data_IF_070223179914
#
_entry.id   IF_070223179914
#
_cell.length_a   1.000
_cell.length_b   1.000
_cell.length_c   1.000
_cell.angle_alpha   90.00
_cell.angle_beta   90.00
_cell.angle_gamma   90.00
#
_symmetry.space_group_name_H-M   'P 1'
#
loop_
_entity.id
_entity.type
_entity.pdbx_description
1 polymer ?
#
# COMPACT_ATOMS: atom_id res chain seq x y z
N UNK A 1 6.85 -32.23 -11.14
CA UNK A 1 7.75 -31.57 -9.85
C UNK A 1 6.33 -31.03 -9.20
N UNK A 2 5.93 -31.60 -7.68
CA UNK A 2 5.40 -31.12 -6.47
C UNK A 2 6.30 -29.95 -6.29
N UNK A 3 5.66 -28.63 -6.65
CA UNK A 3 6.55 -27.72 -6.59
C UNK A 3 6.45 -27.63 -4.80
N UNK A 4 7.33 -26.54 -4.16
CA UNK A 4 7.08 -26.41 -2.92
C UNK A 4 6.48 -25.12 -2.80
N UNK A 5 5.39 -24.78 -2.12
CA UNK A 5 4.39 -24.09 -1.92
C UNK A 5 4.76 -23.21 -0.87
N UNK A 6 5.01 -21.97 -0.85
CA UNK A 6 5.19 -21.09 -0.02
C UNK A 6 4.07 -20.34 0.76
N UNK A 7 3.90 -19.94 1.79
CA UNK A 7 3.14 -19.20 2.20
C UNK A 7 4.07 -17.92 3.27
N UNK A 8 3.82 -16.75 3.12
CA UNK A 8 4.08 -15.71 3.90
C UNK A 8 2.94 -15.11 4.84
N UNK A 9 3.11 -15.37 6.59
CA UNK A 9 2.70 -15.04 7.81
C UNK A 9 3.01 -13.80 8.32
N UNK A 10 2.45 -13.36 9.14
CA UNK A 10 2.59 -11.65 9.71
C UNK A 10 2.32 -12.18 11.01
N UNK A 11 3.35 -12.18 12.21
CA UNK A 11 2.84 -11.92 13.83
C UNK A 11 3.24 -11.04 13.94
N UNK A 12 2.75 -9.86 14.95
CA UNK A 12 2.62 -8.86 16.00
C UNK A 12 2.68 -8.69 17.69
N UNK A 13 3.03 -8.39 17.93
CA UNK A 13 3.14 -7.78 19.37
C UNK A 13 1.72 -6.32 19.18
N UNK A 14 1.57 -6.77 20.49
CA UNK A 14 0.25 -5.83 20.55
C UNK A 14 0.31 -3.82 20.72
N UNK A 15 0.10 -3.16 19.73
CA UNK A 15 0.38 -1.69 19.07
C UNK A 15 0.67 -0.92 20.31
N UNK A 16 1.51 0.17 21.03
CA UNK A 16 1.52 0.99 21.38
C UNK A 16 1.06 2.31 21.18
N UNK A 17 -0.13 3.15 21.52
CA UNK A 17 -0.14 3.71 20.70
C UNK A 17 0.21 5.40 20.90
N UNK A 18 1.22 5.63 22.39
CA UNK A 18 1.96 6.61 22.68
C UNK A 18 3.39 6.63 22.98
N UNK A 19 3.92 5.80 21.76
CA UNK A 19 5.52 5.73 22.13
C UNK A 19 6.00 6.75 22.31
N UNK A 20 7.73 6.86 22.87
CA UNK A 20 8.30 7.70 23.03
C UNK A 20 9.07 8.33 22.02
N UNK A 21 9.77 9.11 21.68
CA UNK A 21 10.06 10.41 20.85
C UNK A 21 11.82 9.95 20.61
N UNK A 22 12.09 8.15 20.02
CA UNK A 22 13.20 7.74 19.66
C UNK A 22 13.59 8.33 18.44
N UNK A 23 14.52 8.53 18.40
CA UNK A 23 15.33 8.64 16.87
C UNK A 23 14.57 8.40 15.73
N UNK A 24 14.16 9.43 14.89
CA UNK A 24 13.94 9.34 13.31
C UNK A 24 12.75 9.11 13.10
N UNK A 25 12.50 8.53 14.27
CA UNK A 25 10.46 7.90 14.13
C UNK A 25 9.68 8.98 13.96
N UNK A 26 8.67 8.66 13.01
CA UNK A 26 7.31 10.02 12.64
C UNK A 26 6.59 9.90 13.74
N UNK A 27 6.27 11.19 14.34
CA UNK A 27 5.23 11.26 15.71
C UNK A 27 3.82 11.16 15.01
N UNK A 28 3.25 10.48 16.18
CA UNK A 28 1.77 10.28 15.56
C UNK A 28 1.74 8.81 15.38
N UNK A 29 2.48 7.92 14.80
CA UNK A 29 2.32 6.73 14.28
C UNK A 29 2.59 5.78 16.00
N UNK A 30 1.38 4.64 15.80
CA UNK A 30 1.81 3.95 16.95
C UNK A 30 3.06 2.85 16.63
N UNK A 31 3.21 2.29 17.56
CA UNK A 31 4.56 1.41 17.59
C UNK A 31 4.38 0.40 18.07
N UNK A 32 4.86 -0.89 17.34
CA UNK A 32 5.00 -2.38 17.52
C UNK A 32 6.49 -2.38 17.73
N UNK A 33 6.62 -3.06 19.25
CA UNK A 33 7.93 -3.96 19.63
C UNK A 33 8.65 -4.57 18.50
N UNK A 34 7.81 -5.49 18.04
CA UNK A 34 8.10 -6.87 17.34
C UNK A 34 6.97 -7.67 16.38
N UNK A 35 7.54 -7.39 14.99
CA UNK A 35 6.44 -7.64 14.56
C UNK A 35 7.85 -9.24 13.43
N UNK A 36 7.54 -10.14 12.97
CA UNK A 36 7.46 -11.04 12.44
C UNK A 36 6.73 -11.29 10.95
N UNK A 37 7.88 -11.68 9.76
CA UNK A 37 7.14 -12.20 8.89
C UNK A 37 7.81 -13.58 8.46
N UNK A 38 6.91 -14.68 8.59
CA UNK A 38 6.90 -16.05 8.68
C UNK A 38 7.04 -16.50 7.60
N UNK A 39 8.27 -17.46 6.61
CA UNK A 39 7.99 -18.28 5.50
C UNK A 39 7.34 -19.48 5.57
N UNK A 40 6.72 -20.05 5.60
CA UNK A 40 6.11 -21.18 5.76
C UNK A 40 5.55 -21.75 4.77
N UNK A 41 6.37 -23.36 4.81
CA UNK A 41 5.75 -24.46 3.63
C UNK A 41 3.98 -24.63 4.09
N UNK A 42 3.67 -24.86 3.01
CA UNK A 42 2.26 -24.83 2.93
C UNK A 42 1.81 -26.82 3.16
N UNK A 43 3.20 -27.64 2.82
CA UNK A 43 2.34 -28.95 2.89
C UNK A 43 2.42 -29.53 4.08
N UNK A 44 3.24 -29.14 4.93
CA UNK A 44 3.47 -29.42 6.40
C UNK A 44 3.17 -28.18 7.20
N UNK A 45 3.45 -27.72 6.96
CA UNK A 45 3.45 -25.92 8.20
C UNK A 45 4.61 -26.00 8.43
N UNK A 46 5.69 -26.02 8.21
CA UNK A 46 7.29 -25.99 8.66
C UNK A 46 7.65 -24.94 8.45
N UNK A 47 8.03 -23.43 9.55
CA UNK A 47 8.71 -22.24 9.09
C UNK A 47 9.79 -22.78 8.50
N UNK A 48 10.33 -22.40 7.83
CA UNK A 48 11.77 -22.37 7.14
C UNK A 48 12.09 -21.37 7.29
N UNK A 49 11.92 -19.84 7.26
CA UNK A 49 13.17 -18.66 7.66
C UNK A 49 11.95 -17.52 7.99
N UNK A 50 12.64 -16.73 8.80
CA UNK A 50 11.88 -15.43 9.70
C UNK A 50 12.33 -14.05 9.20
N UNK A 51 11.50 -13.10 8.89
CA UNK A 51 12.28 -11.65 8.82
C UNK A 51 11.46 -10.91 10.24
N UNK A 52 12.36 -10.02 11.20
CA UNK A 52 12.12 -9.88 11.85
C UNK A 52 12.43 -8.43 12.00
N UNK A 53 11.02 -7.17 12.29
CA UNK A 53 11.03 -5.97 12.12
C UNK A 53 10.86 -5.61 13.91
N UNK A 54 11.92 -4.66 14.11
CA UNK A 54 12.33 -4.35 16.02
C UNK A 54 11.68 -3.01 16.21
N UNK A 55 11.02 -2.54 17.07
CA UNK A 55 10.44 -1.18 16.86
C UNK A 55 10.07 0.04 15.94
N UNK A 56 8.52 -0.44 14.85
CA UNK A 56 8.64 -0.22 14.28
C UNK A 56 7.04 -0.38 13.85
N UNK A 57 5.92 0.23 13.04
CA UNK A 57 5.00 -0.19 12.44
C UNK A 57 4.85 -0.39 11.26
N UNK A 58 4.10 -1.39 10.80
CA UNK A 58 3.78 -1.88 9.54
C UNK A 58 1.77 -2.25 9.36
N UNK A 59 1.18 -1.34 8.54
CA UNK A 59 -0.08 -1.93 8.93
C UNK A 59 -0.62 -3.05 8.20
N UNK A 60 -0.35 -3.91 9.00
CA UNK A 60 -1.00 -5.24 8.11
C UNK A 60 -2.18 -5.85 7.81
N UNK A 61 -3.07 -4.63 8.39
CA UNK A 61 -4.90 -4.89 8.28
C UNK A 61 -4.79 -4.78 6.83
N UNK A 62 -5.31 -5.60 6.19
CA UNK A 62 -5.76 -6.14 4.49
C UNK A 62 -4.69 -5.75 4.08
N UNK A 63 -3.43 -6.02 4.46
CA UNK A 63 -1.95 -6.66 3.83
C UNK A 63 -1.32 -5.04 3.11
N UNK A 64 -1.99 -3.85 3.95
CA UNK A 64 -1.71 -2.54 3.21
C UNK A 64 -0.42 -2.08 3.11
N UNK A 65 0.59 -2.70 4.57
CA UNK A 65 1.81 -2.40 4.44
C UNK A 65 2.69 -3.59 3.87
N UNK A 66 2.10 -4.05 3.14
CA UNK A 66 2.95 -5.18 2.23
C UNK A 66 2.46 -5.45 1.14
N UNK A 67 3.32 -5.93 -0.15
CA UNK A 67 3.15 -6.69 -1.26
C UNK A 67 3.54 -7.63 -1.68
N UNK A 68 3.32 -8.74 -2.32
CA UNK A 68 4.03 -9.70 -2.48
C UNK A 68 3.92 -9.39 -4.47
N UNK A 69 5.23 -9.85 -5.40
CA UNK A 69 5.02 -9.90 -6.65
C UNK A 69 6.05 -10.56 -7.00
N UNK A 70 5.55 -11.58 -8.03
CA UNK A 70 5.92 -13.35 -7.90
C UNK A 70 6.57 -13.79 -6.34
N UNK A 71 8.15 -13.36 -6.63
CA UNK A 71 9.15 -13.90 -5.29
C UNK A 71 9.26 -12.49 -4.72
N UNK A 72 9.50 -11.90 -5.13
CA UNK A 72 9.45 -9.76 -4.38
C UNK A 72 8.61 -9.85 -3.43
N UNK A 73 9.14 -9.17 -1.91
CA UNK A 73 8.21 -8.85 -0.99
C UNK A 73 8.65 -7.97 -0.74
N UNK A 74 7.58 -6.54 -0.79
CA UNK A 74 8.14 -5.60 -0.17
C UNK A 74 7.28 -5.44 0.99
N UNK A 75 7.74 -4.45 2.30
CA UNK A 75 6.96 -3.96 3.56
C UNK A 75 7.65 -2.66 3.78
N UNK A 76 6.39 -2.05 3.75
CA UNK A 76 6.24 -0.24 4.36
C UNK A 76 6.56 -0.27 5.82
N UNK A 77 7.84 -0.08 6.18
CA UNK A 77 7.90 0.82 7.87
C UNK A 77 7.49 2.02 7.63
N UNK A 78 6.29 2.12 7.94
CA UNK A 78 5.50 3.47 8.30
C UNK A 78 6.40 4.48 9.44
N UNK A 79 7.17 3.96 10.68
CA UNK A 79 7.22 4.52 11.49
C UNK A 79 8.93 5.46 11.09
N UNK A 80 9.99 4.28 10.20
CA UNK A 80 11.31 4.57 10.17
C UNK A 80 11.03 4.95 8.31
N UNK A 81 9.96 5.14 7.96
CA UNK A 81 9.30 5.73 6.31
C UNK A 81 10.66 4.80 5.31
N UNK A 82 10.37 4.07 5.23
CA UNK A 82 11.69 2.34 5.07
C UNK A 82 10.75 1.71 4.20
N UNK A 83 10.93 1.11 2.88
CA UNK A 83 10.79 -0.07 2.22
C UNK A 83 11.77 -0.94 2.44
N UNK A 84 11.53 -2.33 2.72
CA UNK A 84 12.24 -3.50 2.57
C UNK A 84 11.67 -4.00 1.73
N UNK A 85 12.65 -4.36 1.11
CA UNK A 85 12.35 -5.31 -0.53
C UNK A 85 13.03 -6.78 0.12
N UNK A 86 12.68 -7.84 -0.18
CA UNK A 86 12.76 -9.21 -0.15
C UNK A 86 12.91 -10.35 -1.00
N UNK A 87 13.58 -11.18 -1.29
CA UNK A 87 12.85 -12.07 -2.27
C UNK A 87 13.08 -13.54 -1.31
N UNK A 88 12.19 -14.44 -1.56
CA UNK A 88 11.79 -15.32 -1.48
C UNK A 88 12.86 -16.95 -2.45
N UNK A 89 13.51 -17.31 -1.92
CA UNK A 89 14.49 -18.38 -2.83
C UNK A 89 13.71 -19.47 -2.88
N UNK A 90 13.74 -20.14 -3.61
CA UNK A 90 13.12 -21.93 -3.96
C UNK A 90 13.90 -22.85 -2.69
N UNK A 91 14.90 -22.42 -2.53
CA UNK A 91 15.90 -23.09 -1.24
C UNK A 91 14.63 -22.69 0.12
N UNK A 92 13.90 -21.99 0.33
CA UNK A 92 13.16 -21.59 1.50
C UNK A 92 13.93 -20.63 2.36
N UNK A 93 14.23 -19.86 2.02
CA UNK A 93 15.56 -18.61 2.53
C UNK A 93 14.21 -17.19 2.39
N UNK A 94 14.19 -16.16 2.87
CA UNK A 94 14.11 -14.92 2.63
C UNK A 94 15.52 -14.01 2.86
N UNK A 95 15.63 -13.46 1.59
CA UNK A 95 16.54 -12.97 1.39
C UNK A 95 16.25 -11.31 1.12
N UNK A 96 17.22 -9.96 1.98
CA UNK A 96 17.37 -8.63 2.00
C UNK A 96 17.98 -8.56 0.62
N UNK A 97 17.14 -7.96 -0.22
CA UNK A 97 17.72 -7.45 -1.24
C UNK A 97 17.79 -6.24 -1.25
N UNK A 98 17.33 -5.33 -0.62
CA UNK A 98 16.99 -3.56 -0.93
C UNK A 98 16.28 -3.30 0.23
N UNK A 99 17.02 -1.76 0.53
CA UNK A 99 16.58 -1.12 2.11
C UNK A 99 16.33 0.37 1.17
N UNK A 100 14.69 0.55 1.15
CA UNK A 100 14.86 2.55 0.47
C UNK A 100 14.12 3.32 0.89
N UNK A 101 14.75 4.17 1.53
CA UNK A 101 14.25 5.49 2.65
C UNK A 101 15.02 6.56 2.80
N UNK A 102 15.90 6.67 3.75
CA UNK A 102 17.52 7.44 4.40
C UNK A 102 18.42 7.12 3.24
N UNK A 103 18.67 6.05 2.48
CA UNK A 103 19.29 5.52 1.46
C UNK A 103 19.30 4.97 0.75
N UNK A 104 19.10 5.13 -0.95
CA UNK A 104 18.61 4.61 -1.82
C UNK A 104 19.58 3.70 -2.86
N UNK A 105 21.02 3.63 -2.36
CA UNK A 105 22.01 2.35 -2.46
C UNK A 105 22.62 2.26 -0.92
N UNK A 106 23.41 1.31 -1.35
CA UNK A 106 23.82 0.07 -0.13
C UNK A 106 25.01 1.20 -0.30
N UNK A 107 26.14 1.95 -0.61
CA UNK A 107 27.38 2.86 -0.37
C UNK A 107 26.92 4.28 0.50
N UNK A 108 25.44 4.85 -0.03
CA UNK A 108 25.23 6.32 0.43
C UNK A 108 25.80 6.44 1.53
N UNK A 109 25.19 6.04 2.35
CA UNK A 109 25.92 6.18 3.64
C UNK A 109 26.91 6.06 4.01
N UNK A 110 28.20 6.06 3.10
CA UNK A 110 29.82 5.89 3.37
C UNK A 110 29.92 6.88 2.83
N UNK A 111 29.25 7.39 1.41
CA UNK A 111 29.61 8.61 0.59
C UNK A 111 29.32 9.72 1.58
N UNK A 112 28.20 10.13 1.84
CA UNK A 112 27.50 11.15 3.03
C UNK A 112 28.36 10.96 4.51
N UNK A 113 28.62 10.56 5.06
CA UNK A 113 29.79 10.18 5.80
C UNK A 113 31.16 10.87 5.90
N UNK A 114 32.00 10.19 4.79
CA UNK A 114 33.27 10.92 3.81
C UNK A 114 32.77 12.25 3.55
N UNK A 115 31.84 12.79 2.86
CA UNK A 115 31.62 14.39 2.82
C UNK A 115 31.32 15.22 4.24
N UNK A 116 30.54 14.46 5.37
CA UNK A 116 30.49 15.60 6.08
C UNK A 116 31.84 15.55 7.00
N UNK A 117 32.89 14.46 6.91
CA UNK A 117 34.15 14.66 7.62
C UNK A 117 34.67 15.75 6.71
N UNK A 118 34.81 15.92 5.48
CA UNK A 118 35.39 16.81 4.35
C UNK A 118 34.61 18.11 4.46
N UNK A 119 33.36 18.62 5.15
CA UNK A 119 32.88 19.94 5.55
C UNK A 119 33.60 19.96 6.87
N UNK A 120 34.21 19.07 7.68
CA UNK A 120 33.76 19.49 9.45
C UNK A 120 35.97 20.04 9.18
N UNK A 121 36.49 20.41 8.26
CA UNK A 121 37.59 21.10 8.41
C UNK A 121 37.68 22.33 8.01
N UNK A 122 37.48 23.40 9.49
CA UNK A 122 37.52 24.53 9.59
C UNK A 122 38.84 24.97 8.94
N UNK A 123 38.74 26.10 8.28
CA UNK A 123 40.48 26.59 7.69
C UNK A 123 40.85 27.17 8.87
N UNK A 124 42.42 26.76 8.42
CA UNK A 124 42.86 26.93 9.57
C UNK A 124 43.59 28.09 9.79
N UNK A 125 42.94 29.75 9.75
CA UNK A 125 43.08 30.39 9.75
C UNK A 125 43.17 31.79 11.15
N UNK A 126 42.59 30.67 11.99
CA UNK A 126 42.18 31.23 13.15
C UNK A 126 42.67 30.47 14.34
N UNK A 127 44.15 30.62 14.83
CA UNK A 127 44.52 29.93 16.07
C UNK A 127 45.66 30.80 16.74
N UNK A 128 44.92 31.61 17.61
CA UNK A 128 45.82 31.81 18.73
C UNK A 128 44.93 31.52 20.38
N UNK A 129 45.31 31.10 21.35
CA UNK A 129 45.35 30.95 22.77
C UNK A 129 44.39 29.71 23.47
N UNK A 130 44.96 28.79 23.79
CA UNK A 130 45.07 28.00 24.96
C UNK A 130 44.24 27.87 25.97
N UNK A 131 44.33 26.77 27.02
CA UNK A 131 45.26 25.43 26.85
C UNK A 131 44.71 23.82 27.01
N UNK A 132 45.59 23.11 26.55
CA UNK A 132 45.45 21.56 27.00
C UNK A 132 45.01 21.31 28.30
N UNK A 133 43.82 20.40 28.61
CA UNK A 133 43.60 19.25 29.42
C UNK A 133 43.08 18.05 29.43
N UNK A 134 43.92 16.97 29.51
CA UNK A 134 43.79 15.07 29.63
C UNK A 134 42.51 14.76 28.74
N UNK A 135 43.29 13.44 28.24
CA UNK A 135 43.14 12.43 27.55
C UNK A 135 42.14 11.58 28.73
N UNK A 136 41.03 11.65 28.09
CA UNK A 136 40.27 10.06 28.35
C UNK A 136 39.38 9.44 27.28
N UNK A 137 39.62 8.25 27.35
CA UNK A 137 38.56 7.93 26.38
C UNK A 137 37.53 7.33 26.74
N UNK A 138 36.79 7.36 25.41
CA UNK A 138 35.05 7.09 25.35
C UNK A 138 35.07 7.99 24.06
N UNK A 139 34.26 7.04 23.38
CA UNK A 139 33.39 6.88 22.68
C UNK A 139 32.16 7.49 22.72
N UNK A 140 32.10 8.59 22.58
CA UNK A 140 30.99 9.85 22.23
C UNK A 140 30.53 10.26 21.23
N UNK A 141 29.94 8.85 20.39
CA UNK A 141 29.22 9.48 19.17
C UNK A 141 28.27 10.64 19.56
N UNK A 142 29.24 11.58 19.58
CA UNK A 142 28.31 12.83 19.21
C UNK A 142 27.24 12.67 18.00
N UNK A 143 25.57 12.29 18.36
CA UNK A 143 24.99 12.41 18.20
C UNK A 143 24.36 13.67 17.17
N UNK A 144 24.66 14.14 16.01
CA UNK A 144 24.40 15.64 15.06
C UNK A 144 22.67 15.96 15.57
N UNK A 145 22.52 17.34 16.09
CA UNK A 145 21.26 17.52 16.27
C UNK A 145 20.39 17.38 14.99
N UNK A 146 19.26 17.00 15.28
CA UNK A 146 18.40 16.45 14.48
C UNK A 146 17.12 17.61 13.67
N UNK A 147 17.63 18.35 14.02
CA UNK A 147 17.22 19.92 13.58
C UNK A 147 17.75 20.61 12.69
N UNK A 148 18.79 19.54 11.87
CA UNK A 148 19.49 20.35 10.46
C UNK A 148 19.65 19.47 9.76
N UNK A 149 18.79 18.13 9.73
CA UNK A 149 19.36 17.03 8.80
C UNK A 149 18.79 17.24 7.80
N UNK A 150 19.93 17.41 6.69
CA UNK A 150 19.54 17.00 5.46
C UNK A 150 18.29 16.09 4.51
N UNK A 151 17.47 16.94 3.84
CA UNK A 151 16.81 15.30 3.51
C UNK A 151 17.37 14.72 2.37
N UNK A 152 17.05 13.44 2.64
CA UNK A 152 18.28 12.01 2.13
C UNK A 152 17.24 11.49 1.15
N UNK A 153 17.70 10.42 0.40
CA UNK A 153 17.03 9.61 0.17
C UNK A 153 16.12 9.34 -1.18
N UNK A 154 14.82 8.87 -0.56
CA UNK A 154 14.71 9.02 -1.73
C UNK A 154 13.24 10.25 -1.70
N UNK A 155 13.21 11.23 -0.69
CA UNK A 155 12.45 12.18 -0.08
C UNK A 155 13.68 13.45 -0.79
N UNK A 156 14.62 13.32 -1.04
CA UNK A 156 15.53 14.26 -1.30
C UNK A 156 15.23 13.93 -3.20
N UNK A 157 15.33 12.89 -3.80
CA UNK A 157 14.94 12.40 -5.47
C UNK A 157 13.89 12.75 -5.97
N UNK A 158 12.55 13.02 -4.80
CA UNK A 158 11.63 13.16 -4.62
C UNK A 158 11.14 14.35 -5.55
N UNK A 159 12.00 15.33 -4.07
CA UNK A 159 12.10 16.67 -4.38
C UNK A 159 12.79 17.22 -5.43
N UNK A 160 14.05 16.65 -6.04
CA UNK A 160 14.85 17.02 -7.09
C UNK A 160 14.05 16.81 -8.59
N UNK A 161 13.55 15.82 -8.46
CA UNK A 161 12.77 15.26 -9.81
C UNK A 161 10.90 16.35 -10.05
N UNK A 162 11.00 17.19 -8.95
CA UNK A 162 9.60 18.28 -8.98
C UNK A 162 10.54 19.10 -9.18
N UNK A 163 11.42 19.50 -8.46
CA UNK A 163 11.99 21.08 -8.91
C UNK A 163 12.55 20.57 -10.35
N UNK A 164 13.28 19.77 -10.70
CA UNK A 164 14.14 19.68 -12.01
C UNK A 164 12.67 19.79 -13.38
N UNK A 165 11.43 18.94 -12.86
CA UNK A 165 10.18 19.30 -13.47
C UNK A 165 10.20 20.26 -14.00
N UNK A 166 9.37 21.21 -13.15
CA UNK A 166 9.18 22.67 -13.08
C UNK A 166 10.36 23.68 -13.73
N UNK A 167 11.67 23.27 -13.68
CA UNK A 167 12.94 23.91 -14.24
C UNK A 167 12.85 23.82 -15.72
N UNK A 168 12.42 22.41 -16.15
CA UNK A 168 12.87 22.32 -17.86
C UNK A 168 11.09 22.78 -18.56
N UNK A 169 9.82 22.92 -17.85
CA UNK A 169 8.84 23.50 -18.55
C UNK A 169 9.17 24.59 -19.08
N UNK A 170 9.77 25.55 -18.78
CA UNK A 170 10.04 26.84 -19.53
C UNK A 170 11.23 27.20 -19.17
N UNK A 171 11.28 27.74 -20.50
CA UNK A 171 12.48 28.48 -21.36
C UNK A 171 13.05 29.91 -20.68
N UNK A 172 11.85 31.08 -20.59
CA UNK A 172 12.35 31.89 -19.73
C UNK A 172 12.83 31.75 -18.46
N UNK A 173 14.29 32.56 -18.20
CA UNK A 173 14.77 32.65 -17.07
C UNK A 173 13.67 33.21 -15.56
N UNK A 174 12.70 34.06 -16.12
CA UNK A 174 12.06 35.30 -14.89
C UNK A 174 10.83 34.36 -14.90
N UNK A 175 10.27 33.45 -16.07
CA UNK A 175 8.96 32.94 -15.67
C UNK A 175 9.27 31.51 -15.07
N UNK A 176 9.98 30.84 -15.19
CA UNK A 176 10.79 29.77 -14.42
C UNK A 176 10.94 30.28 -13.14
N UNK A 177 11.91 31.11 -12.90
CA UNK A 177 11.92 31.21 -11.16
C UNK A 177 10.21 32.08 -10.57
N UNK A 178 9.85 32.57 -11.40
CA UNK A 178 8.18 32.55 -10.90
C UNK A 178 7.66 31.54 -10.94
N UNK A 179 7.30 30.58 -11.68
CA UNK A 179 6.84 29.07 -11.41
C UNK A 179 7.49 28.41 -10.15
N UNK A 180 8.74 28.26 -9.94
CA UNK A 180 9.19 27.52 -8.81
C UNK A 180 8.60 28.31 -7.32
N UNK A 181 8.79 29.26 -7.87
CA UNK A 181 8.11 30.26 -6.46
C UNK A 181 6.70 29.74 -5.90
N UNK A 182 6.20 29.63 -6.99
CA UNK A 182 4.65 29.71 -6.76
C UNK A 182 4.28 27.88 -6.48
N UNK A 183 5.26 27.09 -7.39
CA UNK A 183 4.49 25.52 -7.47
C UNK A 183 5.60 24.92 -6.63
N UNK A 184 6.51 25.21 -6.26
CA UNK A 184 7.57 24.50 -5.38
C UNK A 184 8.15 24.96 -4.57
N UNK A 185 8.82 26.29 -3.68
CA UNK A 185 9.02 26.78 -2.71
C UNK A 185 7.85 26.90 -2.07
N UNK A 186 6.82 27.51 -2.70
CA UNK A 186 5.52 27.77 -1.55
C UNK A 186 4.89 26.60 -0.79
N UNK A 187 4.80 25.01 -1.21
CA UNK A 187 4.63 23.93 -1.51
C UNK A 187 5.34 23.04 -0.99
N UNK A 188 7.03 23.55 -0.73
CA UNK A 188 8.67 22.70 0.08
C UNK A 188 8.58 22.05 1.13
N UNK A 189 7.47 22.52 2.24
CA UNK A 189 7.39 22.20 3.48
C UNK A 189 6.25 20.94 3.51
N UNK A 190 4.76 21.72 2.51
CA UNK A 190 4.02 20.03 2.13
C UNK A 190 4.99 19.01 1.38
N UNK A 191 5.83 19.27 0.60
CA UNK A 191 5.91 18.05 -0.13
C UNK A 191 7.63 17.26 1.20
N UNK A 192 8.57 18.11 1.45
CA UNK A 192 9.20 17.32 2.92
C UNK A 192 8.47 16.86 3.91
N UNK A 193 7.35 17.08 4.07
CA UNK A 193 6.41 16.40 4.92
C UNK A 193 6.09 14.89 4.69
N UNK A 194 5.71 14.70 3.11
CA UNK A 194 5.14 13.83 2.86
C UNK A 194 5.71 12.40 3.51
N UNK A 195 5.11 11.36 4.01
CA UNK A 195 5.11 9.97 4.67
C UNK A 195 5.06 9.40 3.64
N UNK A 196 5.65 8.14 2.72
CA UNK A 196 5.08 6.92 2.60
C UNK A 196 4.12 6.07 3.10
N UNK A 197 2.94 6.10 2.79
CA UNK A 197 1.90 5.09 2.63
C UNK A 197 1.76 3.91 2.30
N UNK A 198 1.93 3.66 1.20
CA UNK A 198 2.08 1.89 0.76
C UNK A 198 2.96 2.37 -0.47
N UNK A 199 3.58 0.97 -0.76
CA UNK A 199 4.10 0.32 -2.22
C UNK A 199 3.45 -0.95 -2.42
N UNK A 200 3.15 -0.36 -3.96
CA UNK A 200 3.53 -1.84 -4.91
C UNK A 200 4.60 -1.95 -5.65
N UNK A 201 4.42 -3.10 -6.45
CA UNK A 201 5.19 -3.54 -7.26
C UNK A 201 4.40 -3.27 -8.77
N UNK A 202 4.44 -2.53 -9.69
CA UNK A 202 4.02 -2.99 -11.20
C UNK A 202 4.85 -3.31 -11.90
N UNK A 203 6.19 -3.58 -11.40
CA UNK A 203 7.12 -4.68 -11.79
C UNK A 203 8.02 -4.91 -11.22
N UNK A 204 9.19 -5.96 -11.22
CA UNK A 204 10.42 -6.03 -10.92
C UNK A 204 10.91 -5.22 -10.53
N UNK A 205 11.24 -4.03 -11.15
CA UNK A 205 12.33 -2.92 -11.27
C UNK A 205 11.42 -1.65 -10.66
N UNK A 206 10.28 -1.47 -10.69
CA UNK A 206 9.21 -0.47 -10.74
C UNK A 206 8.31 -0.32 -9.74
N UNK A 207 8.35 0.51 -8.13
CA UNK A 207 7.63 0.21 -7.11
C UNK A 207 6.43 1.66 -7.68
N UNK A 208 5.83 1.75 -7.73
CA UNK A 208 3.94 2.70 -7.54
C UNK A 208 4.21 2.80 -6.00
N UNK A 209 4.62 4.36 -5.56
CA UNK A 209 4.43 4.55 -4.31
C UNK A 209 3.74 5.86 -3.71
N UNK A 210 2.54 5.52 -2.91
CA UNK A 210 1.56 6.82 -2.30
C UNK A 210 2.56 7.17 -1.30
N UNK A 211 2.35 8.03 -1.46
CA UNK A 211 2.86 9.31 -0.33
C UNK A 211 2.14 10.08 0.22
N UNK A 212 1.61 10.52 1.58
CA UNK A 212 0.47 11.35 1.80
C UNK A 212 1.05 12.28 3.10
N UNK A 213 0.13 12.90 3.70
CA UNK A 213 0.27 13.22 5.41
C UNK A 213 0.12 11.96 6.50
N UNK A 214 1.13 12.68 7.53
CA UNK A 214 1.25 11.89 8.52
C UNK A 214 -0.33 11.62 9.65
N UNK A 215 -1.30 12.92 9.21
CA UNK A 215 -2.40 12.53 9.81
C UNK A 215 -4.10 11.99 9.08
N UNK A 216 -3.31 11.48 7.79
CA UNK A 216 -4.25 10.65 6.65
C UNK A 216 -4.65 9.69 7.00
N UNK A 217 -3.68 8.64 7.94
CA UNK A 217 -3.62 7.25 7.98
C UNK A 217 -4.13 6.66 9.52
N UNK A 218 -4.39 7.35 10.47
CA UNK A 218 -4.83 7.24 11.80
C UNK A 218 -6.26 7.21 12.12
N UNK A 219 -6.78 8.26 10.90
CA UNK A 219 -7.92 8.86 10.75
C UNK A 219 -8.69 7.96 9.65
N UNK A 220 -10.39 7.52 10.04
CA UNK A 220 -11.41 6.68 9.46
C UNK A 220 -11.40 7.42 8.05
N UNK A 221 -11.48 8.82 8.16
CA UNK A 221 -11.47 9.69 6.69
C UNK A 221 -9.99 10.30 5.99
N UNK A 222 -9.23 8.93 6.02
CA UNK A 222 -7.77 9.08 4.95
C UNK A 222 -8.32 9.55 3.36
N UNK A 223 -9.86 9.55 3.10
CA UNK A 223 -9.88 9.88 1.47
C UNK A 223 -10.18 11.56 1.28
N UNK A 224 -9.82 12.13 2.49
CA UNK A 224 -9.89 13.59 2.46
C UNK A 224 -8.45 14.59 2.22
N UNK A 225 -7.83 13.68 2.36
CA UNK A 225 -6.36 14.19 2.42
C UNK A 225 -5.60 14.06 0.89
N UNK A 226 -4.71 14.83 0.37
CA UNK A 226 -4.47 14.87 -1.08
C UNK A 226 -3.46 13.32 -0.66
N UNK A 227 -3.75 13.14 -2.01
CA UNK A 227 -2.95 11.92 -2.60
C UNK A 227 -1.86 12.03 -3.35
N UNK A 228 -0.25 11.51 -3.15
CA UNK A 228 0.37 11.99 -4.36
C UNK A 228 1.12 10.43 -4.64
N UNK A 229 1.11 10.39 -5.59
CA UNK A 229 1.59 8.98 -6.10
C UNK A 229 3.39 8.96 -7.14
N UNK A 230 4.30 8.59 -6.71
CA UNK A 230 5.54 8.18 -7.39
C UNK A 230 5.61 7.05 -8.17
N UNK A 231 6.49 7.05 -9.53
CA UNK A 231 7.14 5.67 -10.02
C UNK A 231 8.56 5.37 -9.52
N UNK A 232 8.89 4.90 -9.09
CA UNK A 232 10.15 4.72 -8.96
C UNK A 232 10.64 3.80 -9.03
N UNK A 233 12.19 4.30 -9.69
CA UNK A 233 13.16 2.33 -10.11
C UNK A 233 13.76 1.97 -8.95
N UNK A 234 13.79 1.03 -8.56
CA UNK A 234 15.01 0.27 -7.63
C UNK A 234 16.24 -0.19 -8.16
N UNK A 235 16.29 0.09 -9.49
CA UNK A 235 17.63 -0.09 -10.08
C UNK A 235 18.44 0.55 -10.25
N UNK A 236 17.78 1.84 -10.84
CA UNK A 236 18.62 3.41 -11.20
C UNK A 236 18.12 4.43 -10.05
N UNK A 237 17.58 3.81 -8.82
CA UNK A 237 17.12 5.10 -7.63
C UNK A 237 16.55 6.24 -8.21
N UNK A 238 16.20 6.25 -9.42
CA UNK A 238 15.31 7.33 -10.11
C UNK A 238 13.84 7.70 -9.85
N UNK A 239 13.37 8.42 -9.60
CA UNK A 239 11.86 9.10 -9.81
C UNK A 239 11.22 9.19 -10.72
N UNK A 240 10.75 8.18 -11.78
CA UNK A 240 10.40 8.47 -13.12
C UNK A 240 9.34 9.74 -12.84
N UNK A 241 8.02 8.97 -12.56
CA UNK A 241 6.98 10.08 -12.67
C UNK A 241 6.44 10.36 -11.30
N UNK A 242 5.77 11.62 -11.21
CA UNK A 242 5.37 12.20 -9.88
C UNK A 242 3.79 12.99 -10.50
N UNK A 243 2.94 12.17 -9.24
CA UNK A 243 1.28 12.79 -10.01
C UNK A 243 1.10 13.21 -8.47
N UNK A 244 0.66 14.36 -8.50
CA UNK A 244 -0.31 15.34 -7.81
C UNK A 244 -1.62 15.37 -7.95
N UNK A 245 -2.17 15.36 -6.97
CA UNK A 245 -3.85 15.63 -6.62
C UNK A 245 -4.79 15.76 -7.82
N UNK A 246 -5.05 14.35 -7.71
CA UNK A 246 -6.75 13.74 -9.00
C UNK A 246 -5.69 13.25 -10.38
N UNK A 247 -4.74 12.96 -10.05
CA UNK A 247 -3.81 13.05 -11.82
C UNK A 247 -4.58 11.86 -12.90
N UNK A 248 -5.33 12.79 -13.61
CA UNK A 248 -6.27 12.70 -15.04
C UNK A 248 -5.45 11.47 -15.46
N UNK A 249 -3.93 12.12 -15.77
CA UNK A 249 -3.26 10.90 -16.54
C UNK A 249 -3.04 9.56 -16.20
N UNK A 250 -2.83 9.54 -14.70
CA UNK A 250 -2.08 8.03 -13.69
C UNK A 250 -4.26 7.81 -13.84
N UNK A 251 -5.27 8.51 -14.13
CA UNK A 251 -6.38 7.60 -14.52
C UNK A 251 -7.01 7.22 -15.59
N UNK A 252 -6.27 7.73 -16.35
CA UNK A 252 -6.62 7.65 -18.01
C UNK A 252 -5.87 5.95 -18.28
N UNK A 253 -4.41 5.66 -17.58
CA UNK A 253 -3.45 4.60 -17.65
C UNK A 253 -4.03 3.64 -16.80
N UNK A 254 -4.53 3.66 -15.57
CA UNK A 254 -5.58 3.27 -14.86
C UNK A 254 -6.63 2.35 -15.30
N UNK A 255 -7.57 3.70 -15.98
CA UNK A 255 -9.10 2.73 -16.77
C UNK A 255 -8.61 1.77 -17.81
N UNK A 256 -7.19 2.20 -18.81
CA UNK A 256 -6.77 1.38 -19.96
C UNK A 256 -6.15 -0.26 -19.59
N UNK A 257 -5.50 0.52 -18.69
CA UNK A 257 -4.37 -0.64 -18.13
C UNK A 257 -4.48 -1.46 -16.58
N UNK A 258 -6.06 -1.44 -16.01
CA UNK A 258 -6.14 -1.65 -15.13
C UNK A 258 -5.84 -3.09 -14.58
N UNK A 259 -5.81 -4.36 -15.65
CA UNK A 259 -4.99 -5.78 -15.23
C UNK A 259 -3.35 -5.76 -14.78
N UNK A 260 -2.39 -4.19 -15.13
CA UNK A 260 -1.29 -4.22 -15.03
C UNK A 260 -0.79 -3.96 -13.88
N UNK A 261 -1.71 -3.35 -13.31
CA UNK A 261 -1.66 -3.23 -11.69
C UNK A 261 -2.38 -4.19 -10.71
N UNK A 262 -3.14 -5.11 -11.75
CA UNK A 262 -3.29 -6.08 -10.35
C UNK A 262 -2.11 -6.58 -10.52
N UNK A 263 -0.69 -6.90 -9.78
CA UNK A 263 0.39 -7.48 -9.87
C UNK A 263 -0.51 -9.19 -9.64
N UNK A 264 -0.59 -10.18 -10.36
CA UNK A 264 -1.31 -11.15 -10.80
C UNK A 264 -0.01 -12.27 -11.07
N UNK A 265 0.37 -13.02 -10.13
CA UNK A 265 1.14 -14.88 -10.76
C UNK A 265 0.15 -14.92 -12.13
N UNK A 266 1.03 -14.79 -13.03
CA UNK A 266 0.51 -15.23 -14.31
C UNK A 266 0.14 -16.55 -14.54
N UNK A 267 0.40 -17.36 -13.73
CA UNK A 267 0.38 -18.74 -13.39
C UNK A 267 -0.65 -19.42 -13.44
N UNK A 268 -1.73 -18.56 -12.18
CA UNK A 268 -2.80 -19.39 -11.46
C UNK A 268 -3.87 -18.82 -12.71
N UNK A 269 -4.51 -19.94 -12.68
CA UNK A 269 -5.94 -20.60 -14.08
C UNK A 269 -7.12 -19.81 -13.15
N UNK A 270 -7.34 -19.41 -11.85
CA UNK A 270 -8.47 -19.14 -11.03
C UNK A 270 -8.33 -16.99 -11.32
N UNK A 271 -7.02 -16.72 -11.48
CA UNK A 271 -6.92 -15.33 -11.36
C UNK A 271 -7.47 -14.72 -12.61
N UNK A 272 -8.04 -15.90 -13.49
CA UNK A 272 -8.88 -15.61 -14.63
C UNK A 272 -9.89 -14.90 -14.63
N UNK A 273 -10.67 -15.79 -13.75
CA UNK A 273 -11.97 -15.20 -12.94
C UNK A 273 -12.35 -13.81 -12.90
N UNK A 274 -11.10 -13.18 -12.08
CA UNK A 274 -10.97 -11.47 -11.63
C UNK A 274 -11.45 -10.85 -12.62
N UNK A 275 -12.52 -10.25 -12.50
CA UNK A 275 -13.52 -9.43 -13.83
C UNK A 275 -12.97 -7.50 -13.37
N UNK A 276 -12.09 -7.22 -14.29
CA UNK A 276 -11.79 -5.89 -14.17
C UNK A 276 -12.40 -5.08 -15.48
N UNK A 277 -12.53 -3.41 -15.33
CA UNK A 277 -12.60 -3.09 -16.16
C UNK A 277 -11.79 -2.86 -17.85
N UNK A 278 -10.57 -3.43 -17.42
CA UNK A 278 -9.82 -3.41 -18.93
C UNK A 278 -10.20 -5.04 -19.82
N UNK A 279 -10.36 -6.13 -18.89
CA UNK A 279 -10.71 -7.13 -19.14
C UNK A 279 -12.21 -7.78 -19.21
N UNK A 280 -13.39 -6.73 -18.59
CA UNK A 280 -14.93 -7.17 -18.63
C UNK A 280 -15.18 -6.46 -19.18
N UNK A 281 -16.31 -6.42 -20.32
CA UNK A 281 -17.30 -5.18 -21.14
C UNK A 281 -17.80 -4.80 -19.83
N UNK A 282 -18.82 -5.88 -19.14
CA UNK A 282 -19.82 -5.18 -18.09
C UNK A 282 -19.11 -4.88 -16.60
N UNK A 283 -17.98 -5.21 -16.60
CA UNK A 283 -17.09 -4.02 -15.24
C UNK A 283 -17.15 -2.92 -16.13
N UNK A 284 -16.92 -2.38 -17.40
CA UNK A 284 -16.24 -1.05 -18.06
C UNK A 284 -17.95 -0.33 -18.22
N UNK A 285 -19.02 -1.15 -18.64
CA UNK A 285 -20.02 -0.52 -18.25
C UNK A 285 -20.62 0.15 -17.51
N UNK A 286 -20.00 -0.87 -16.18
CA UNK A 286 -20.67 -0.03 -14.63
C UNK A 286 -19.81 0.38 -14.53
N UNK A 287 -18.38 1.20 -14.38
CA UNK A 287 -17.72 1.93 -14.28
C UNK A 287 -17.78 3.43 -15.49
N UNK A 288 -18.33 3.08 -16.28
CA UNK A 288 -18.88 4.26 -17.29
C UNK A 288 -20.05 4.81 -16.46
N UNK A 289 -20.93 3.61 -16.25
CA UNK A 289 -22.07 3.91 -15.55
C UNK A 289 -22.07 4.99 -14.15
N UNK A 290 -21.09 4.69 -13.12
CA UNK A 290 -20.86 5.37 -11.83
C UNK A 290 -19.84 6.76 -12.46
N UNK A 291 -19.12 6.80 -13.39
CA UNK A 291 -18.47 8.03 -13.97
C UNK A 291 -19.29 8.99 -14.09
N UNK A 292 -20.34 8.40 -15.84
CA UNK A 292 -21.56 9.33 -15.81
C UNK A 292 -22.26 10.30 -14.51
N UNK A 293 -22.38 9.23 -13.83
CA UNK A 293 -23.38 9.76 -12.48
C UNK A 293 -22.76 10.53 -11.55
N UNK A 294 -21.39 10.70 -11.72
CA UNK A 294 -20.46 11.64 -10.48
C UNK A 294 -20.81 13.01 -11.03
N UNK A 295 -21.45 13.92 -9.89
CA UNK A 295 -21.21 15.51 -10.16
C UNK A 295 -19.79 15.63 -10.25
N UNK A 296 -19.05 15.12 -10.19
CA UNK A 296 -17.57 15.90 -10.31
C UNK A 296 -16.73 14.55 -10.97
N UNK A 297 -15.74 15.15 -12.22
CA UNK A 297 -15.10 14.19 -12.83
C UNK A 297 -13.75 14.00 -11.65
N UNK A 298 -13.21 15.33 -11.42
CA UNK A 298 -11.94 15.01 -10.55
C UNK A 298 -12.21 14.44 -9.44
N UNK A 299 -13.46 15.18 -8.67
CA UNK A 299 -13.77 14.06 -7.28
C UNK A 299 -13.83 12.38 -7.35
N UNK A 300 -14.68 12.19 -8.81
CA UNK A 300 -14.16 10.88 -8.86
C UNK A 300 -12.77 10.18 -9.11
N UNK A 301 -12.13 10.68 -9.98
CA UNK A 301 -10.86 10.21 -10.39
C UNK A 301 -10.25 10.05 -8.81
N UNK A 302 -9.85 11.52 -7.56
CA UNK A 302 -9.26 11.68 -6.38
C UNK A 302 -10.16 9.97 -5.72
N UNK A 303 -11.10 9.90 -5.79
CA UNK A 303 -12.05 8.71 -5.01
C UNK A 303 -11.08 7.44 -5.75
N UNK A 304 -11.84 7.45 -6.81
CA UNK A 304 -11.37 5.89 -7.73
C UNK A 304 -9.26 5.60 -7.66
N UNK A 305 -8.70 6.58 -7.81
CA UNK A 305 -7.20 6.46 -7.47
C UNK A 305 -7.01 5.91 -6.16
N UNK A 306 -7.70 6.92 -4.85
CA UNK A 306 -7.16 6.96 -3.33
C UNK A 306 -7.71 5.79 -3.12
N UNK A 307 -8.70 4.95 -3.38
CA UNK A 307 -9.26 3.90 -3.06
C UNK A 307 -9.01 2.41 -3.42
N UNK A 308 -8.02 2.88 -4.47
CA UNK A 308 -7.36 1.28 -5.14
C UNK A 308 -6.23 1.17 -5.59
N UNK A 309 -5.44 2.33 -5.80
CA UNK A 309 -4.01 2.40 -5.69
C UNK A 309 -3.69 2.75 -4.41
N UNK A 310 -2.38 2.22 -4.27
CA UNK A 310 -1.78 1.36 -4.64
C UNK A 310 -2.67 -0.19 -3.99
N UNK A 311 -3.06 -1.10 -5.10
CA UNK A 311 -3.69 -2.59 -4.46
C UNK A 311 -3.12 -3.16 -3.27
N UNK A 312 -4.12 -3.67 -2.61
CA UNK A 312 -3.01 -4.43 -1.56
C UNK A 312 -3.50 -5.96 -2.14
N UNK A 313 -2.20 -7.33 -1.64
CA UNK A 313 -2.25 -8.46 -2.35
C UNK A 313 -3.51 -9.13 -1.77
N UNK A 314 -3.94 -10.15 -2.29
CA UNK A 314 -5.33 -11.16 -1.42
C UNK A 314 -6.53 -10.11 -1.83
N UNK A 315 -6.67 -8.67 -2.36
CA UNK A 315 -7.75 -7.87 -1.91
C UNK A 315 -9.36 -8.40 -2.87
N UNK A 316 -8.70 -9.30 -3.74
CA UNK A 316 -10.16 -9.99 -4.87
C UNK A 316 -10.29 -11.33 -4.64
N UNK A 317 -11.71 -12.00 -4.95
CA UNK A 317 -11.48 -13.10 -4.60
C UNK A 317 -11.35 -13.85 -6.21
N UNK A 318 -11.19 -15.02 -6.21
CA UNK A 318 -10.37 -15.23 -7.64
C UNK A 318 -11.69 -15.97 -8.26
N UNK A 319 -12.70 -16.44 -7.23
CA UNK A 319 -13.98 -16.96 -7.53
C UNK A 319 -14.84 -17.26 -9.03
N UNK A 320 -15.29 -18.28 -9.64
CA UNK A 320 -16.09 -17.75 -10.77
C UNK A 320 -17.18 -17.35 -10.84
N UNK A 321 -17.55 -16.91 -9.54
CA UNK A 321 -19.04 -16.64 -9.24
C UNK A 321 -19.27 -15.30 -9.12
N UNK A 322 -17.44 -14.65 -9.06
CA UNK A 322 -17.73 -13.31 -8.94
C UNK A 322 -17.17 -12.71 -10.28
N UNK A 323 -16.97 -13.90 -11.55
CA UNK A 323 -17.00 -13.86 -12.81
C UNK A 323 -18.06 -12.69 -13.77
N UNK A 324 -17.91 -11.32 -13.75
CA UNK A 324 -18.87 -10.29 -14.53
C UNK A 324 -19.65 -10.96 -15.86
N UNK A 325 -18.65 -11.64 -16.41
CA UNK A 325 -19.40 -12.32 -17.57
C UNK A 325 -20.52 -13.38 -17.43
N UNK A 326 -20.35 -14.12 -16.54
CA UNK A 326 -21.03 -15.49 -16.06
C UNK A 326 -22.41 -14.90 -15.14
N UNK A 327 -22.08 -14.22 -14.11
CA UNK A 327 -23.12 -13.93 -13.61
C UNK A 327 -23.59 -12.31 -13.24
N UNK A 328 -24.93 -12.11 -13.08
CA UNK A 328 -25.18 -10.81 -12.49
C UNK A 328 -25.64 -10.87 -11.14
N UNK A 329 -25.00 -9.73 -10.72
CA UNK A 329 -25.10 -9.56 -8.96
C UNK A 329 -25.55 -8.17 -8.62
N UNK A 330 -25.63 -7.63 -7.34
CA UNK A 330 -25.93 -6.67 -6.61
C UNK A 330 -24.48 -6.14 -6.06
N UNK A 331 -23.76 -5.56 -6.74
CA UNK A 331 -22.50 -5.28 -5.92
C UNK A 331 -22.28 -3.88 -4.97
N UNK A 332 -23.72 -3.80 -4.64
CA UNK A 332 -23.67 -3.00 -3.61
C UNK A 332 -23.40 -3.97 -1.82
N UNK A 333 -23.92 -5.14 -2.83
CA UNK A 333 -24.52 -6.10 -1.66
C UNK A 333 -23.31 -7.33 -1.39
N UNK A 334 -22.72 -7.41 -2.34
CA UNK A 334 -21.42 -8.64 -2.79
C UNK A 334 -20.70 -7.88 -3.95
N UNK A 335 -19.22 -8.37 -3.30
CA UNK A 335 -18.19 -7.82 -4.36
C UNK A 335 -17.48 -8.81 -4.26
N UNK A 336 -16.54 -9.17 -5.45
CA UNK A 336 -14.87 -10.02 -5.57
C UNK A 336 -13.93 -9.45 -4.58
N UNK A 337 -14.05 -8.04 -4.41
CA UNK A 337 -13.56 -7.10 -3.18
C UNK A 337 -13.64 -7.69 -1.85
N UNK A 338 -12.33 -7.92 -1.14
CA UNK A 338 -12.62 -8.49 0.22
C UNK A 338 -12.79 -7.37 0.75
N UNK A 339 -14.14 -6.50 1.17
CA UNK A 339 -14.46 -5.46 1.61
C UNK A 339 -15.76 -5.57 2.36
N UNK A 340 -16.04 -4.98 4.35
CA UNK A 340 -16.99 -5.66 4.51
C UNK A 340 -18.32 -5.18 3.75
N UNK A 341 -19.50 -5.38 3.61
CA UNK A 341 -20.79 -4.58 2.88
C UNK A 341 -21.93 -4.66 4.01
N UNK A 342 -22.76 -3.69 3.33
CA UNK A 342 -24.42 -3.58 3.90
C UNK A 342 -25.05 -4.90 4.11
N UNK A 343 -25.32 -5.32 4.92
CA UNK A 343 -26.10 -7.04 5.34
C UNK A 343 -27.34 -6.81 4.97
N UNK A 344 -28.12 -7.26 4.20
CA UNK A 344 -29.54 -7.55 3.99
C UNK A 344 -30.63 -8.43 4.18
N UNK A 345 -31.69 -8.50 5.01
CA UNK A 345 -32.22 -9.66 5.08
C UNK A 345 -32.52 -10.18 3.83
N UNK A 346 -33.19 -9.67 2.35
CA UNK A 346 -33.20 -10.21 1.29
C UNK A 346 -32.07 -11.15 0.44
N UNK A 347 -32.46 -11.98 0.75
CA UNK A 347 -31.06 -12.80 -0.52
C UNK A 347 -30.72 -12.31 -1.54
N UNK A 348 -29.15 -12.14 -1.85
CA UNK A 348 -28.76 -11.73 -2.73
C UNK A 348 -28.77 -12.89 -4.09
N UNK A 349 -28.91 -12.45 -5.03
CA UNK A 349 -29.28 -13.33 -6.28
C UNK A 349 -27.97 -12.82 -7.41
N UNK A 350 -28.18 -14.02 -7.77
CA UNK A 350 -27.03 -14.40 -8.79
C UNK A 350 -27.76 -15.71 -9.96
N UNK A 351 -27.68 -14.31 -10.93
CA UNK A 351 -28.64 -14.39 -12.40
C UNK A 351 -27.36 -14.86 -13.08
N UNK A 352 -27.53 -15.89 -13.93
CA UNK A 352 -27.05 -15.61 -15.57
C UNK A 352 -26.74 -15.30 -16.37
N UNK A 353 -25.59 -14.59 -16.76
CA UNK A 353 -25.95 -13.38 -18.08
C UNK A 353 -26.42 -14.00 -19.57
N UNK A 354 -26.13 -15.33 -19.90
CA UNK A 354 -26.74 -16.21 -20.67
C UNK A 354 -28.32 -15.76 -21.05
N UNK A 355 -28.64 -15.71 -21.95
CA UNK A 355 -30.24 -16.14 -21.99
C UNK A 355 -30.36 -17.75 -21.28
N UNK A 356 -31.72 -17.72 -20.84
CA UNK A 356 -32.89 -16.78 -20.71
C UNK A 356 -32.35 -15.88 -19.41
N UNK A 357 -31.33 -15.73 -19.02
CA UNK A 357 -31.51 -14.53 -17.87
C UNK A 357 -31.82 -15.40 -16.07
N UNK A 358 -31.49 -16.75 -16.16
CA UNK A 358 -32.11 -17.56 -15.06
C UNK A 358 -31.53 -16.89 -14.02
N UNK A 359 -32.24 -16.87 -12.53
CA UNK A 359 -32.03 -17.53 -11.40
C UNK A 359 -30.73 -18.23 -11.64
N UNK A 360 -29.47 -18.37 -10.67
CA UNK A 360 -29.30 -19.55 -10.66
C UNK A 360 -29.00 -20.01 -8.71
N UNK A 361 -28.62 -19.22 -8.51
CA UNK A 361 -28.60 -19.38 -6.72
C UNK A 361 -28.88 -17.88 -6.34
N UNK A 362 -29.28 -18.20 -4.81
CA UNK A 362 -29.21 -17.14 -3.50
C UNK A 362 -28.36 -17.44 -2.68
N UNK A 363 -27.63 -15.92 -2.12
CA UNK A 363 -27.29 -16.36 -0.81
C UNK A 363 -28.01 -15.29 0.17
N UNK A 364 -28.24 -16.01 1.33
CA UNK A 364 -28.63 -15.52 2.67
C UNK A 364 -27.84 -14.95 3.89
N UNK A 365 -27.51 -14.28 4.02
CA UNK A 365 -26.37 -13.19 4.50
C UNK A 365 -26.89 -13.81 6.18
N UNK A 366 -28.34 -13.33 6.30
CA UNK A 366 -29.45 -13.88 8.08
C UNK A 366 -29.96 -14.56 8.52
N UNK A 367 -29.69 -15.62 9.70
CA UNK A 367 -31.12 -16.79 9.50
C UNK A 367 -31.98 -17.10 9.08
N UNK A 368 -31.93 -18.40 9.42
CA UNK A 368 -33.51 -18.78 8.72
C UNK A 368 -34.83 -17.78 8.82
N UNK A 369 -35.18 -18.11 10.22
CA UNK A 369 -36.18 -17.55 10.57
C UNK A 369 -36.31 -16.37 10.75
N UNK A 370 -35.63 -15.52 9.68
CA UNK A 370 -36.36 -13.94 9.75
C UNK A 370 -35.89 -13.30 10.92
N UNK A 371 -35.33 -11.90 10.94
CA UNK A 371 -35.23 -11.11 12.04
C UNK A 371 -36.12 -10.21 11.82
N UNK A 372 -36.62 -10.37 13.54
CA UNK A 372 -37.49 -9.82 14.29
C UNK A 372 -37.37 -7.91 14.65
N UNK A 373 -35.89 -7.82 14.32
CA UNK A 373 -35.18 -6.57 14.29
C UNK A 373 -34.53 -5.51 13.72
N UNK A 374 -35.50 -5.10 12.63
CA UNK A 374 -34.45 -4.76 11.63
C UNK A 374 -34.08 -3.52 11.78
N UNK A 375 -33.45 -2.72 13.41
CA UNK A 375 -33.55 -1.67 13.94
C UNK A 375 -31.29 -1.54 13.66
N UNK A 376 -31.10 -2.98 13.37
CA UNK A 376 -29.23 -2.38 13.73
C UNK A 376 -29.20 -3.17 12.63
N UNK A 377 -27.75 -1.55 12.22
CA UNK A 377 -26.84 -1.92 11.21
C UNK A 377 -26.54 -3.41 11.39
N UNK A 378 -26.24 -4.28 10.24
CA UNK A 378 -25.27 -5.27 9.98
C UNK A 378 -24.55 -5.01 8.76
N UNK A 379 -23.16 -5.40 9.03
CA UNK A 379 -22.09 -5.49 7.96
C UNK A 379 -21.77 -7.10 7.90
N UNK A 380 -22.02 -7.52 6.28
CA UNK A 380 -21.20 -8.94 6.04
C UNK A 380 -20.07 -9.29 5.07
N UNK A 381 -19.26 -10.13 5.47
CA UNK A 381 -18.03 -9.80 4.92
C UNK A 381 -18.28 -11.77 3.64
N UNK A 382 -17.71 -12.17 3.03
CA UNK A 382 -18.19 -13.40 1.95
C UNK A 382 -16.77 -13.97 1.64
N UNK A 383 -16.24 -15.11 1.78
CA UNK A 383 -15.44 -15.65 1.02
C UNK A 383 -15.94 -16.77 0.44
N UNK A 384 -15.43 -16.61 -0.91
CA UNK A 384 -15.70 -17.67 -1.60
C UNK A 384 -14.09 -18.44 -1.88
N UNK A 385 -14.62 -19.80 -1.97
CA UNK A 385 -13.58 -20.73 -2.51
C UNK A 385 -13.20 -20.48 -4.01
N UNK A 386 -12.08 -20.44 -4.46
CA UNK A 386 -11.88 -20.07 -6.07
C UNK A 386 -11.69 -21.19 -6.77
N UNK A 387 -12.54 -22.26 -6.07
CA UNK A 387 -12.34 -23.38 -7.14
C UNK A 387 -13.88 -24.66 -6.46
N UNK A 388 -13.66 -24.67 -5.53
CA UNK A 388 -15.27 -25.48 -4.75
C UNK A 388 -16.03 -24.82 -4.45
N UNK A 389 -17.44 -25.33 -4.90
CA UNK A 389 -19.14 -24.55 -4.79
C UNK A 389 -19.06 -24.81 -3.04
N UNK A 390 -18.48 -23.65 -2.52
CA UNK A 390 -18.22 -22.96 -0.60
C UNK A 390 -18.09 -21.81 -0.82
N UNK A 391 -19.06 -21.16 -0.60
CA UNK A 391 -19.17 -20.03 0.40
C UNK A 391 -18.69 -19.41 1.63
N UNK A 392 -18.40 -18.79 2.43
CA UNK A 392 -18.73 -18.54 3.51
C UNK A 392 -19.42 -16.75 3.93
N UNK A 393 -20.49 -16.57 4.40
CA UNK A 393 -20.90 -15.49 4.79
C UNK A 393 -20.78 -15.02 6.30
N UNK A 394 -20.11 -14.49 6.32
CA UNK A 394 -20.18 -14.13 7.89
C UNK A 394 -20.94 -12.64 8.69
N UNK A 395 -21.80 -12.91 9.22
CA UNK A 395 -22.55 -11.65 9.17
C UNK A 395 -21.81 -10.94 11.25
N UNK A 396 -21.55 -9.57 10.94
CA UNK A 396 -21.25 -8.96 12.51
C UNK A 396 -22.17 -8.15 12.48
N UNK A 397 -22.70 -7.97 13.55
CA UNK A 397 -23.97 -6.98 14.21
C UNK A 397 -22.55 -5.88 14.87
N UNK A 398 -23.27 -4.61 14.80
CA UNK A 398 -22.29 -3.69 15.79
C UNK A 398 -22.12 -3.62 17.59
N UNK A 399 -22.71 -4.27 17.93
CA UNK A 399 -23.62 -4.22 19.28
C UNK A 399 -23.31 -5.70 19.70
N UNK A 400 -22.46 -5.99 20.47
CA UNK A 400 -22.25 -7.42 21.80
C UNK A 400 -22.97 -8.57 21.29
N UNK A 401 -23.93 -8.68 20.41
CA UNK A 401 -23.82 -10.31 19.18
C UNK A 401 -22.67 -10.97 19.08
N UNK A 402 -22.58 -12.40 19.07
CA UNK A 402 -21.99 -12.88 18.07
C UNK A 402 -21.59 -13.42 16.93
N UNK A 403 -20.74 -13.34 16.05
CA UNK A 403 -20.82 -12.76 14.50
C UNK A 403 -21.72 -14.56 14.07
N UNK A 404 -22.45 -14.47 13.41
CA UNK A 404 -23.19 -15.57 12.81
C UNK A 404 -22.01 -16.22 11.12
N UNK A 405 -22.39 -17.01 10.91
CA UNK A 405 -21.64 -17.80 9.90
C UNK A 405 -22.41 -18.65 9.37
N UNK A 406 -22.58 -18.25 8.04
CA UNK A 406 -23.30 -19.28 7.49
C UNK A 406 -22.49 -19.88 6.28
N UNK A 407 -22.19 -21.34 6.26
CA UNK A 407 -21.69 -22.30 5.05
C UNK A 407 -22.74 -22.66 4.04
N UNK A 408 -22.82 -21.86 2.81
CA UNK A 408 -23.28 -21.97 1.61
C UNK A 408 -22.54 -23.13 0.62
N UNK A 409 -23.19 -24.05 0.62
CA UNK A 409 -22.53 -25.34 -0.34
C UNK A 409 -23.28 -25.95 -1.07
N UNK A 410 -22.78 -25.46 -2.51
CA UNK A 410 -24.11 -25.92 -3.91
C UNK A 410 -23.23 -27.52 -4.25
N UNK A 411 -24.12 -28.72 -3.61
CA UNK A 411 -24.02 -29.96 -4.06
C UNK A 411 -24.46 -30.33 -5.24
#
# INVERSE_FOLDING_TARGET
MEGNHYGIFATSTLPIHEPPATGGAIQGIPYIEKITFHLIRLEDGFVLDEKILHNDFVNLTHNMGVFLYDDLLAIVSLRNQTIHILQIRDSGNLVDVRTIGEFCHEDDELFLNSNAQCLAFPDKSKLHQLPRINVQNGLQHSQPNLEDSFLTGIKQRLLSFIFQGIWNEEKDHTLRVQCLKKKFYYHFQDYADLIIWKVQFLDRHHLLIKFGSVDGGVSRNADQHPAFFAVYNMETTDIIAFYQNSPEELYLLFEQFCDHFHATSRNSLSMNFVSSHSNNIHALEQLRCVKNKASSSSQFVKKMLSSSLPYSCQSQSPSPYFDQSLFRFDEKLISATNRHRQSTDHPIKFILRRQPYSLKFKIKTGPEAGNTDGRTKKISSFLFHPILPLVLSIQHTLFLQPSVLNIHFRR
#
